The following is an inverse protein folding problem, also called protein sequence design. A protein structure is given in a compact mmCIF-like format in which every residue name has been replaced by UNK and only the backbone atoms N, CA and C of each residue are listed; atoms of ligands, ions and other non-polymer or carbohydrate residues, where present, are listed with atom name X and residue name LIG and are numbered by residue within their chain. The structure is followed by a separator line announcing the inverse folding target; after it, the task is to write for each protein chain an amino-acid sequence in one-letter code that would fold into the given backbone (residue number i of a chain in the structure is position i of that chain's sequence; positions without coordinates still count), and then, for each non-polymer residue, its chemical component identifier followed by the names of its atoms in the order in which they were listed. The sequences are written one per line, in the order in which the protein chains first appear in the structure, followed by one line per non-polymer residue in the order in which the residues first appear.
data_IF_270794559474
#
_entry.id   IF_270794559474
#
_cell.length_a   1.000
_cell.length_b   1.000
_cell.length_c   1.000
_cell.angle_alpha   90.00
_cell.angle_beta   90.00
_cell.angle_gamma   90.00
#
_symmetry.space_group_name_H-M   'P 1'
#
loop_
_entity.id
_entity.type
_entity.pdbx_description
1 polymer ?
#
# COMPACT_ATOMS: atom_id res chain seq x y z
N UNK A 1 -18.15 -8.28 -0.39
CA UNK A 1 -16.50 -8.42 -0.38
C UNK A 1 -16.48 -7.58 0.88
N UNK A 2 -15.54 -7.88 1.22
CA UNK A 2 -14.87 -7.46 2.43
C UNK A 2 -14.07 -6.47 1.85
N UNK A 3 -13.47 -5.32 3.09
CA UNK A 3 -12.39 -4.06 2.83
C UNK A 3 -11.44 -4.21 4.00
N UNK A 4 -10.80 -4.23 3.81
CA UNK A 4 -9.21 -4.24 4.88
C UNK A 4 -8.45 -2.54 3.99
N UNK A 5 -8.81 -1.26 5.20
CA UNK A 5 -8.21 -0.20 5.07
C UNK A 5 -6.81 0.17 6.15
N UNK A 6 -5.81 0.73 5.23
CA UNK A 6 -4.68 1.06 5.76
C UNK A 6 -5.11 3.10 5.75
N UNK A 7 -5.30 4.27 6.55
CA UNK A 7 -5.57 4.94 5.95
C UNK A 7 -4.27 6.16 6.54
N UNK A 8 -3.90 6.65 5.76
CA UNK A 8 -3.23 8.58 6.30
C UNK A 8 -2.06 7.71 6.44
N UNK A 9 -1.23 6.14 5.99
CA UNK A 9 0.11 5.71 6.40
C UNK A 9 1.04 7.26 6.24
N UNK A 10 1.81 7.84 7.13
CA UNK A 10 2.73 8.45 6.85
C UNK A 10 4.46 8.41 6.55
N UNK A 11 4.39 8.98 5.05
CA UNK A 11 5.89 8.77 5.03
C UNK A 11 6.30 9.63 4.18
N UNK A 12 7.49 9.74 4.59
CA UNK A 12 8.53 10.89 4.11
C UNK A 12 9.61 10.38 3.26
N UNK A 13 9.12 10.73 2.47
CA UNK A 13 10.26 10.62 0.55
C UNK A 13 10.52 11.09 -0.02
N UNK A 14 11.13 11.44 -1.19
CA UNK A 14 11.73 12.00 -2.32
C UNK A 14 11.04 11.80 -3.77
N UNK A 15 9.55 11.78 -3.61
CA UNK A 15 8.75 11.26 -4.94
C UNK A 15 8.14 12.65 -5.37
N UNK A 16 8.45 13.37 -6.84
CA UNK A 16 8.22 14.43 -7.52
C UNK A 16 8.58 14.57 -8.43
N UNK A 17 8.35 15.24 -9.35
CA UNK A 17 9.04 16.02 -10.48
C UNK A 17 10.36 17.00 -10.60
N UNK A 18 9.82 17.83 -9.60
CA UNK A 18 10.85 18.89 -9.08
C UNK A 18 11.97 18.76 -8.22
N UNK A 19 13.29 18.81 -8.39
CA UNK A 19 14.58 19.04 -7.89
C UNK A 19 14.68 18.94 -6.61
N UNK A 20 13.99 19.85 -6.05
CA UNK A 20 13.77 20.21 -4.69
C UNK A 20 12.99 19.13 -3.99
N UNK A 21 12.33 18.77 -4.59
CA UNK A 21 11.32 17.55 -4.29
C UNK A 21 12.09 16.44 -3.54
N UNK A 22 13.02 15.94 -4.56
CA UNK A 22 13.75 14.96 -4.69
C UNK A 22 15.16 15.28 -3.81
N UNK A 23 15.52 16.36 -3.65
CA UNK A 23 16.47 16.91 -2.36
C UNK A 23 15.92 16.78 -1.27
N UNK A 24 14.96 17.52 -0.60
CA UNK A 24 14.37 17.96 0.34
C UNK A 24 13.34 17.03 1.28
N UNK A 25 12.60 16.20 -0.03
CA UNK A 25 11.84 15.70 0.59
C UNK A 25 10.29 16.22 0.77
N UNK A 26 9.32 15.41 1.46
CA UNK A 26 8.33 15.84 1.62
C UNK A 26 7.41 14.58 2.41
N UNK A 27 6.52 15.09 3.29
CA UNK A 27 5.26 14.49 3.55
C UNK A 27 3.95 13.53 2.86
N UNK A 28 4.34 12.16 2.96
CA UNK A 28 2.68 11.69 1.77
C UNK A 28 2.44 11.26 2.88
N UNK A 29 0.74 11.30 2.47
CA UNK A 29 -0.11 10.50 3.16
C UNK A 29 -0.69 9.35 2.37
N UNK A 30 -0.85 7.85 2.43
CA UNK A 30 -0.99 6.87 1.41
C UNK A 30 -2.11 6.06 2.41
N UNK A 31 -3.22 5.88 1.31
CA UNK A 31 -4.45 4.95 2.21
C UNK A 31 -4.68 3.58 1.05
N UNK A 32 -4.92 2.82 1.38
CA UNK A 32 -4.94 1.71 0.74
C UNK A 32 -6.31 1.27 1.13
N UNK A 33 -6.92 0.74 0.43
CA UNK A 33 -8.44 -0.17 0.70
C UNK A 33 -8.15 -1.61 -0.38
N UNK A 34 -8.35 -2.51 0.62
CA UNK A 34 -7.70 -3.84 -0.08
C UNK A 34 -9.21 -4.71 -0.17
N UNK A 35 -9.56 -5.29 -1.02
CA UNK A 35 -10.85 -5.90 -1.33
C UNK A 35 -10.67 -7.33 -1.50
N UNK A 36 -10.71 -7.67 -0.61
CA UNK A 36 -10.93 -9.92 -0.62
C UNK A 36 -12.10 -9.91 0.20
N UNK A 37 -12.45 -11.52 0.23
CA UNK A 37 -13.31 -12.27 0.97
C UNK A 37 -12.47 -12.66 2.33
N UNK A 38 -13.00 -11.99 3.68
CA UNK A 38 -12.59 -12.81 4.48
C UNK A 38 -12.92 -13.68 5.20
N UNK A 39 -14.19 -14.55 4.59
CA UNK A 39 -15.20 -15.59 5.54
C UNK A 39 -13.61 -16.64 5.72
N UNK A 40 -13.36 -17.09 4.86
CA UNK A 40 -12.29 -18.35 5.13
C UNK A 40 -11.73 -17.70 6.13
N UNK A 41 -10.67 -16.94 6.86
CA UNK A 41 -10.03 -16.49 7.89
C UNK A 41 -11.00 -16.41 8.99
N UNK A 42 -12.18 -15.62 8.87
CA UNK A 42 -13.32 -15.73 10.01
C UNK A 42 -13.33 -17.30 10.47
N UNK A 43 -13.71 -17.70 9.44
CA UNK A 43 -13.81 -19.41 9.86
C UNK A 43 -12.89 -19.98 10.38
N UNK A 44 -11.30 -19.95 10.02
CA UNK A 44 -10.36 -20.96 10.03
C UNK A 44 -9.40 -20.47 11.35
N UNK A 45 -9.93 -18.68 11.43
CA UNK A 45 -8.57 -17.98 12.36
C UNK A 45 -7.38 -18.13 12.01
N UNK A 46 -7.23 -18.61 10.83
CA UNK A 46 -5.76 -18.16 9.84
C UNK A 46 -5.36 -17.16 9.24
N UNK A 47 -4.27 -16.04 9.99
CA UNK A 47 -4.18 -15.12 9.24
C UNK A 47 -3.69 -15.25 7.40
N UNK A 48 -3.08 -16.34 7.02
CA UNK A 48 -2.98 -16.81 5.80
C UNK A 48 -3.69 -16.02 4.60
N UNK A 49 -5.15 -16.90 5.47
CA UNK A 49 -6.76 -16.48 4.38
C UNK A 49 -6.43 -14.76 4.26
N UNK A 50 -6.43 -14.02 4.61
CA UNK A 50 -6.41 -12.87 4.82
C UNK A 50 -5.02 -12.02 4.81
N UNK A 51 -5.27 -10.50 4.97
CA UNK A 51 -4.30 -9.55 5.06
C UNK A 51 -3.66 -9.14 6.36
N UNK A 52 -2.50 -9.51 6.85
CA UNK A 52 -1.75 -9.02 7.72
C UNK A 52 -1.52 -7.14 7.56
N UNK A 53 -2.74 -6.46 8.08
CA UNK A 53 -2.12 -5.17 7.82
C UNK A 53 -1.35 -4.29 8.12
N UNK A 54 -0.65 -4.65 9.29
CA UNK A 54 0.28 -3.97 9.69
C UNK A 54 1.47 -4.54 8.61
N UNK A 55 1.84 -5.70 8.48
CA UNK A 55 2.54 -6.30 7.40
C UNK A 55 1.87 -5.25 5.99
N UNK A 56 0.89 -5.17 5.67
CA UNK A 56 0.93 -4.32 4.71
C UNK A 56 1.24 -3.15 4.58
N UNK A 57 1.04 -2.33 5.76
CA UNK A 57 1.43 -1.20 6.02
C UNK A 57 3.25 -1.07 5.68
N UNK A 58 3.57 -2.04 6.47
CA UNK A 58 5.22 -2.02 6.44
C UNK A 58 5.79 -1.79 4.57
N UNK A 59 4.94 -2.80 3.94
CA UNK A 59 5.37 -3.21 2.82
C UNK A 59 5.46 -1.42 1.79
N UNK A 60 3.85 -1.02 2.33
CA UNK A 60 3.68 0.18 1.75
C UNK A 60 5.21 1.49 1.77
N UNK A 61 5.33 1.25 2.86
CA UNK A 61 6.33 2.12 3.91
C UNK A 61 8.08 1.36 3.35
N UNK A 62 8.40 0.31 3.54
CA UNK A 62 9.45 0.23 2.76
C UNK A 62 9.55 0.91 1.05
N UNK A 63 8.22 0.29 0.35
CA UNK A 63 8.55 0.89 -1.00
C UNK A 63 9.10 2.14 -1.32
N UNK A 64 7.63 3.55 -0.49
CA UNK A 64 8.39 4.63 -0.58
C UNK A 64 9.59 5.07 0.21
N UNK A 65 9.94 4.60 0.87
CA UNK A 65 11.43 4.68 1.10
C UNK A 65 12.28 4.34 0.07
N UNK A 66 12.08 3.24 -0.48
CA UNK A 66 13.79 2.47 -1.38
C UNK A 66 13.85 3.01 -2.70
N UNK A 67 12.35 3.63 -3.17
CA UNK A 67 12.10 4.20 -4.67
C UNK A 67 11.74 5.54 -4.93
N UNK A 68 12.36 6.10 -5.47
CA UNK A 68 11.51 7.43 -6.31
C UNK A 68 11.04 8.09 -7.24
N UNK A 69 9.71 8.09 -7.48
CA UNK A 69 9.23 8.32 -8.61
C UNK A 69 8.50 9.71 -8.94
N UNK A 70 8.54 10.19 -10.19
CA UNK A 70 8.24 11.58 -10.49
C UNK A 70 6.39 11.66 -10.57
N UNK A 71 5.78 11.05 -11.05
CA UNK A 71 4.80 10.69 -10.79
C UNK A 71 3.74 10.29 -9.09
N UNK A 72 2.85 10.96 -9.00
CA UNK A 72 1.72 10.13 -7.96
C UNK A 72 0.86 8.82 -8.69
N UNK A 73 0.85 9.15 -9.76
CA UNK A 73 0.06 8.14 -10.57
C UNK A 73 1.05 6.30 -10.97
N UNK A 74 1.86 6.74 -10.83
CA UNK A 74 2.93 5.58 -10.74
C UNK A 74 3.22 4.83 -9.53
N UNK A 75 3.13 6.00 -8.32
CA UNK A 75 3.39 5.53 -6.82
C UNK A 75 2.10 4.71 -6.82
N UNK A 76 1.08 4.95 -6.79
CA UNK A 76 -0.18 4.53 -7.25
C UNK A 76 -0.31 2.91 -7.55
N UNK A 77 0.20 3.20 -8.95
CA UNK A 77 -0.12 1.88 -9.77
C UNK A 77 1.02 0.52 -8.98
N UNK A 78 2.42 1.31 -8.58
CA UNK A 78 3.47 0.44 -7.92
C UNK A 78 2.92 0.06 -6.28
N UNK A 79 2.55 0.71 -5.88
CA UNK A 79 1.79 -0.16 -4.74
C UNK A 79 0.61 -0.62 -4.50
N UNK A 80 -0.18 -0.36 -5.80
CA UNK A 80 -1.13 -1.46 -5.73
C UNK A 80 -0.63 -2.84 -6.52
N UNK A 81 0.16 -3.18 -7.36
CA UNK A 81 0.81 -3.94 -8.02
C UNK A 81 1.54 -4.85 -6.44
N UNK A 82 1.99 -4.42 -5.83
CA UNK A 82 2.88 -4.73 -4.72
C UNK A 82 2.46 -5.72 -3.60
N UNK A 83 1.06 -5.15 -3.52
CA UNK A 83 -0.01 -5.74 -2.42
C UNK A 83 -1.16 -6.71 -2.95
N UNK A 84 -0.87 -6.67 -4.58
CA UNK A 84 -1.78 -7.46 -5.72
C UNK A 84 -1.14 -8.60 -5.42
N UNK A 85 0.46 -8.38 -5.41
CA UNK A 85 1.58 -9.86 -5.57
C UNK A 85 1.53 -10.39 -4.48
N UNK A 86 1.55 -9.42 -2.98
CA UNK A 86 1.98 -10.16 -1.93
C UNK A 86 0.73 -10.81 -1.07
N UNK A 87 0.05 -11.03 -1.57
CA UNK A 87 -1.52 -11.46 -1.00
C UNK A 87 -2.20 -11.83 -1.78
N UNK A 88 -1.87 -13.50 -2.18
CA UNK A 88 -3.28 -13.55 -3.42
C UNK A 88 -4.75 -13.81 -3.36
N UNK A 89 -5.20 -13.86 -1.96
CA UNK A 89 -6.51 -13.38 -1.74
C UNK A 89 -7.25 -11.91 -1.98
N UNK A 90 -6.48 -11.01 -2.62
CA UNK A 90 -6.79 -9.66 -3.02
C UNK A 90 -7.79 -9.88 -4.28
N UNK A 91 -8.34 -9.38 -4.51
CA UNK A 91 -8.95 -9.25 -5.97
C UNK A 91 -9.43 -7.78 -6.29
N UNK A 92 -9.19 -6.59 -5.48
CA UNK A 92 -8.67 -4.89 -5.83
C UNK A 92 -8.02 -4.55 -4.65
N UNK A 93 -6.87 -3.64 -5.11
CA UNK A 93 -6.60 -2.77 -4.10
C UNK A 93 -7.04 -1.33 -4.93
N UNK A 94 -7.18 -0.24 -3.91
CA UNK A 94 -7.34 1.26 -4.74
C UNK A 94 -6.56 2.12 -3.48
N UNK A 95 -5.90 2.72 -4.30
CA UNK A 95 -4.54 3.70 -3.38
C UNK A 95 -4.73 4.99 -3.60
N UNK A 96 -4.65 6.29 -2.68
CA UNK A 96 -5.20 7.11 -2.62
C UNK A 96 -4.35 8.12 -1.75
#
# INVERSE_FOLDING_TARGET
MDQIQIKDLECYCHHGVLKEENVLGQKFLVSATMYCDTKKAGLTDELAYSVNYAEAAHLIYEHMQENQYQLLETIAEKLADLLLHAYPCLEQVDIS
#
